data_IF_479680970513
#
_entry.id   IF_479680970513
#
_cell.length_a   1.000
_cell.length_b   1.000
_cell.length_c   1.000
_cell.angle_alpha   90.00
_cell.angle_beta   90.00
_cell.angle_gamma   90.00
#
_symmetry.space_group_name_H-M   'P 1'
#
loop_
_entity.id
_entity.type
_entity.pdbx_description
1 polymer ?
#
# COMPACT_ATOMS: atom_id res chain seq x y z
N UNK A 1 0.96 -68.77 2.93
CA UNK A 1 1.66 -68.54 1.85
C UNK A 1 0.36 -67.80 1.00
N UNK A 2 0.54 -66.64 0.77
CA UNK A 2 -0.15 -65.75 0.12
C UNK A 2 0.06 -64.75 -0.18
N UNK A 3 1.06 -64.87 -1.93
CA UNK A 3 1.25 -64.07 -2.69
C UNK A 3 1.86 -62.26 -2.51
N UNK A 4 3.11 -62.09 -2.70
CA UNK A 4 3.66 -61.62 -3.91
C UNK A 4 2.71 -60.09 -4.55
N UNK A 5 3.31 -58.91 -4.49
CA UNK A 5 4.42 -58.10 -5.05
C UNK A 5 4.62 -56.98 -5.20
N UNK A 6 5.41 -56.18 -4.64
CA UNK A 6 6.37 -55.02 -5.55
C UNK A 6 5.39 -53.97 -5.92
N UNK A 7 6.21 -52.93 -5.54
CA UNK A 7 6.62 -51.90 -6.87
C UNK A 7 5.71 -50.06 -7.03
N UNK A 8 6.23 -49.67 -6.56
CA UNK A 8 5.85 -48.02 -7.63
C UNK A 8 5.43 -47.35 -7.06
N UNK A 9 5.16 -45.78 -7.23
CA UNK A 9 6.03 -44.60 -7.46
C UNK A 9 5.77 -43.55 -6.62
N UNK A 10 7.14 -43.14 -6.60
CA UNK A 10 7.41 -41.96 -6.51
C UNK A 10 7.59 -41.00 -7.58
N UNK A 11 6.52 -40.07 -7.74
CA UNK A 11 6.46 -39.11 -8.83
C UNK A 11 6.23 -37.42 -8.22
N UNK A 12 7.02 -36.87 -8.10
CA UNK A 12 7.41 -35.45 -8.75
C UNK A 12 6.35 -34.42 -8.15
N UNK A 13 6.33 -33.70 -7.23
CA UNK A 13 5.62 -32.57 -6.93
C UNK A 13 6.95 -31.71 -7.72
N UNK A 14 7.11 -31.38 -9.03
CA UNK A 14 7.30 -29.86 -9.48
C UNK A 14 6.26 -29.35 -9.71
N UNK A 15 5.99 -28.69 -8.91
CA UNK A 15 5.14 -26.99 -8.80
C UNK A 15 5.78 -25.89 -9.22
N UNK A 16 5.64 -25.53 -10.11
CA UNK A 16 6.05 -24.66 -11.45
C UNK A 16 6.54 -23.46 -10.45
N UNK A 17 7.82 -23.49 -10.61
CA UNK A 17 8.19 -21.67 -10.17
C UNK A 17 6.93 -20.87 -10.34
N UNK A 18 6.68 -20.47 -9.31
CA UNK A 18 6.25 -18.47 -9.47
C UNK A 18 7.65 -17.93 -9.77
N UNK A 19 8.10 -17.79 -11.30
CA UNK A 19 8.54 -16.94 -11.64
C UNK A 19 7.81 -15.74 -11.63
N UNK A 20 7.88 -14.93 -10.37
CA UNK A 20 7.45 -13.53 -10.00
C UNK A 20 8.49 -12.68 -10.26
N UNK A 21 8.72 -12.41 -11.51
CA UNK A 21 8.66 -11.40 -12.32
C UNK A 21 7.44 -10.56 -12.22
N UNK A 22 6.95 -10.56 -10.71
CA UNK A 22 6.75 -9.23 -10.88
C UNK A 22 7.42 -7.90 -11.45
N UNK A 23 6.78 -7.63 -12.54
CA UNK A 23 7.46 -6.45 -13.22
C UNK A 23 7.50 -5.49 -12.41
N UNK A 24 8.53 -5.10 -11.81
CA UNK A 24 8.77 -3.64 -11.47
C UNK A 24 8.15 -3.18 -12.36
N UNK A 25 7.09 -2.72 -12.31
CA UNK A 25 5.72 -1.80 -12.95
C UNK A 25 6.65 -0.84 -12.39
N UNK A 26 7.14 0.13 -13.21
CA UNK A 26 8.47 1.24 -13.78
C UNK A 26 7.77 2.26 -12.39
N UNK A 27 8.43 2.29 -10.87
CA UNK A 27 7.85 2.34 -9.61
C UNK A 27 7.96 3.90 -10.03
N UNK A 28 7.06 4.51 -10.13
CA UNK A 28 7.02 6.22 -10.44
C UNK A 28 8.01 6.61 -9.21
N UNK A 29 8.94 7.69 -9.11
CA UNK A 29 10.01 7.77 -7.87
C UNK A 29 8.83 7.61 -6.80
N UNK A 30 9.48 7.88 -5.80
CA UNK A 30 8.89 7.88 -4.49
C UNK A 30 9.47 9.35 -3.73
N UNK A 31 8.06 9.90 -3.62
CA UNK A 31 9.14 11.55 -3.46
C UNK A 31 8.06 11.90 -1.58
N UNK A 32 8.81 12.35 -0.51
CA UNK A 32 8.56 12.34 0.79
C UNK A 32 8.14 13.95 1.02
N UNK A 33 6.70 13.58 1.28
CA UNK A 33 5.95 15.22 1.62
C UNK A 33 5.40 14.76 3.30
N UNK A 34 4.94 16.24 3.35
CA UNK A 34 3.63 16.06 4.58
C UNK A 34 2.60 16.93 3.65
N UNK A 35 1.73 16.01 4.06
CA UNK A 35 0.31 16.47 4.02
C UNK A 35 -0.62 16.80 4.93
N UNK A 36 -1.40 17.80 5.11
CA UNK A 36 -2.50 18.19 5.75
C UNK A 36 -3.75 17.66 5.67
N UNK A 37 -4.02 17.55 7.35
CA UNK A 37 -5.26 16.75 6.55
C UNK A 37 -6.31 18.16 6.44
N UNK A 38 -7.94 17.53 6.22
CA UNK A 38 -8.80 18.24 6.79
C UNK A 38 -9.34 18.71 8.45
N UNK A 39 -10.04 19.22 8.53
CA UNK A 39 -10.70 19.52 10.25
C UNK A 39 -12.07 18.81 10.27
N UNK A 40 -12.75 18.27 8.93
CA UNK A 40 -13.23 17.82 8.76
C UNK A 40 -13.48 16.21 10.03
N UNK A 41 -14.73 15.70 10.53
CA UNK A 41 -14.62 14.48 11.72
C UNK A 41 -15.84 13.32 10.63
N UNK A 42 -15.41 12.52 10.33
CA UNK A 42 -13.88 12.02 9.80
C UNK A 42 -13.50 12.78 8.95
N UNK A 43 -11.61 12.69 8.98
CA UNK A 43 -11.15 13.27 8.23
C UNK A 43 -11.06 12.97 6.71
N UNK A 44 -11.62 13.55 5.37
CA UNK A 44 -11.63 12.10 4.14
C UNK A 44 -10.12 12.43 3.76
N UNK A 45 -9.05 13.50 3.92
CA UNK A 45 -8.08 13.40 3.47
C UNK A 45 -7.03 12.06 4.35
N UNK A 46 -7.19 11.93 5.52
CA UNK A 46 -6.41 11.15 6.75
C UNK A 46 -7.32 9.73 6.31
N UNK A 47 -8.41 9.49 5.75
CA UNK A 47 -8.94 8.14 5.03
C UNK A 47 -8.59 7.76 3.91
N UNK A 48 -8.18 9.05 2.96
CA UNK A 48 -7.52 8.76 1.72
C UNK A 48 -6.49 8.18 1.69
N UNK A 49 -5.73 8.75 2.58
CA UNK A 49 -3.99 8.11 2.92
C UNK A 49 -4.06 6.92 3.10
N UNK A 50 -4.53 6.27 4.31
CA UNK A 50 -5.18 4.78 5.01
C UNK A 50 -5.19 3.66 3.75
N UNK A 51 -6.41 4.30 2.84
CA UNK A 51 -6.82 3.35 1.83
C UNK A 51 -5.58 3.29 0.62
N UNK A 52 -4.23 4.20 0.51
CA UNK A 52 -3.34 4.20 -0.34
C UNK A 52 -2.61 3.69 -0.15
N UNK A 53 -2.43 3.58 1.47
CA UNK A 53 -1.44 3.00 2.14
C UNK A 53 -1.36 1.58 2.26
N UNK A 54 -2.66 1.22 2.32
CA UNK A 54 -3.56 -0.37 2.29
C UNK A 54 -2.77 -0.79 1.01
N UNK A 55 -3.07 -0.17 -0.22
CA UNK A 55 -3.05 -0.78 -1.66
C UNK A 55 -1.35 -0.55 -1.88
N UNK A 56 -0.62 -0.08 -1.03
CA UNK A 56 1.08 0.12 -1.29
C UNK A 56 1.13 0.84 -2.17
N UNK A 57 0.49 2.45 -2.52
CA UNK A 57 0.42 3.62 -3.50
C UNK A 57 1.49 4.10 -2.17
N UNK A 58 1.03 4.49 -0.98
CA UNK A 58 1.96 5.61 -0.37
C UNK A 58 2.65 4.97 0.85
N UNK A 59 3.71 5.04 0.99
CA UNK A 59 4.63 4.27 1.98
C UNK A 59 5.25 5.43 3.67
N UNK A 60 5.54 4.56 4.66
CA UNK A 60 6.22 5.24 5.72
C UNK A 60 5.25 6.66 6.24
N UNK A 61 3.81 6.06 6.03
CA UNK A 61 2.86 7.09 7.01
C UNK A 61 3.01 7.31 8.44
N UNK A 62 3.15 8.44 8.65
CA UNK A 62 3.34 8.93 10.10
C UNK A 62 2.61 10.30 10.55
N UNK A 63 1.36 10.51 11.16
CA UNK A 63 0.28 10.83 11.71
C UNK A 63 0.83 11.58 12.70
N UNK A 64 0.64 12.90 12.61
CA UNK A 64 1.21 13.67 14.19
C UNK A 64 -0.25 14.03 14.70
N UNK A 65 -0.31 13.95 16.20
CA UNK A 65 -0.76 14.86 16.98
C UNK A 65 -1.09 16.52 16.74
N UNK A 66 -2.07 16.31 15.77
CA UNK A 66 -2.10 18.25 15.33
C UNK A 66 -3.67 18.37 14.74
N UNK A 67 -4.52 19.81 14.76
CA UNK A 67 -5.43 19.65 14.34
C UNK A 67 -5.07 20.97 13.23
N UNK A 68 -5.35 21.60 12.18
CA UNK A 68 -5.39 19.56 11.49
C UNK A 68 -4.45 18.62 11.54
N UNK A 69 -4.66 17.58 11.27
CA UNK A 69 -3.67 16.67 11.63
C UNK A 69 -2.39 16.57 10.04
N UNK A 70 -1.36 16.29 10.73
CA UNK A 70 -0.15 16.65 9.62
C UNK A 70 0.12 14.80 9.46
N UNK A 71 0.63 14.98 8.17
CA UNK A 71 0.35 13.32 7.62
C UNK A 71 2.16 13.31 7.08
N UNK A 72 2.89 12.39 7.56
CA UNK A 72 4.16 12.40 6.45
C UNK A 72 4.39 11.08 6.05
N UNK A 73 5.02 10.88 4.50
CA UNK A 73 4.41 10.12 3.88
C UNK A 73 5.39 9.91 2.59
N UNK A 74 5.56 9.12 1.91
CA UNK A 74 6.25 8.69 0.26
C UNK A 74 5.04 8.14 -0.67
N UNK A 75 5.53 8.77 -1.31
CA UNK A 75 3.98 8.60 -2.52
C UNK A 75 4.84 9.13 -3.63
N UNK A 76 4.02 8.36 -5.46
CA UNK A 76 4.33 9.08 -6.33
C UNK A 76 3.95 10.89 -6.34
N UNK A 77 4.79 11.62 -7.50
CA UNK A 77 4.33 13.14 -7.07
C UNK A 77 2.77 13.48 -7.45
N UNK A 78 2.24 12.86 -8.38
CA UNK A 78 0.94 12.59 -8.63
C UNK A 78 0.03 12.34 -7.55
N UNK A 79 0.11 11.82 -7.06
CA UNK A 79 -0.47 10.64 -5.57
C UNK A 79 -0.42 12.41 -4.45
N UNK A 80 0.76 12.60 -4.46
CA UNK A 80 0.71 13.78 -3.72
C UNK A 80 0.28 15.18 -3.85
N UNK A 81 0.70 15.21 -5.52
CA UNK A 81 -0.33 16.39 -5.89
C UNK A 81 -2.04 16.56 -5.91
N UNK A 82 -2.15 14.91 -5.85
CA UNK A 82 -3.76 14.75 -5.79
C UNK A 82 -3.77 14.96 -4.33
N UNK A 83 -3.53 14.39 -3.21
CA UNK A 83 -3.80 14.53 -1.51
C UNK A 83 -4.24 15.89 -1.50
N UNK A 84 -2.98 16.80 -2.12
CA UNK A 84 -2.95 18.43 -1.73
C UNK A 84 -4.34 19.43 -2.61
N UNK A 85 -5.16 18.19 -3.28
CA UNK A 85 -5.74 19.27 -3.97
C UNK A 85 -7.11 18.63 -3.50
N UNK A 86 -7.28 17.91 -2.74
CA UNK A 86 -8.35 17.69 -1.47
C UNK A 86 -8.98 18.58 -0.76
N UNK A 87 -10.14 19.14 -0.44
CA UNK A 87 -10.79 19.93 0.03
C UNK A 87 -9.98 19.94 1.40
N UNK A 88 -9.58 21.19 2.04
CA UNK A 88 -9.16 21.71 3.45
C UNK A 88 -10.44 22.55 4.04
N UNK A 89 -11.63 21.39 4.72
CA UNK A 89 -12.85 22.60 4.96
C UNK A 89 -12.78 21.50 6.68
N UNK A 90 -13.05 22.77 7.02
CA UNK A 90 -13.01 23.09 8.75
C UNK A 90 -12.34 23.32 9.69
N UNK A 91 -11.41 24.38 9.38
CA UNK A 91 -10.15 24.75 9.58
C UNK A 91 -10.75 26.09 10.10
N UNK A 92 -9.91 26.46 11.60
CA UNK A 92 -10.32 27.83 11.76
C UNK A 92 -9.50 28.82 10.92
N UNK A 93 -10.59 29.88 11.00
CA UNK A 93 -10.47 31.08 9.99
C UNK A 93 -9.33 31.97 11.04
#
# INVERSE_FOLDING_TARGET
MKSIALIAALTLLTGCGLDSKQTAQAQAPLESATIVGSAESPDPVLAKVMELEKSGVVKDVVVQESFPVQIRLRAPKAVIDELNKMPRTGGLR
#
